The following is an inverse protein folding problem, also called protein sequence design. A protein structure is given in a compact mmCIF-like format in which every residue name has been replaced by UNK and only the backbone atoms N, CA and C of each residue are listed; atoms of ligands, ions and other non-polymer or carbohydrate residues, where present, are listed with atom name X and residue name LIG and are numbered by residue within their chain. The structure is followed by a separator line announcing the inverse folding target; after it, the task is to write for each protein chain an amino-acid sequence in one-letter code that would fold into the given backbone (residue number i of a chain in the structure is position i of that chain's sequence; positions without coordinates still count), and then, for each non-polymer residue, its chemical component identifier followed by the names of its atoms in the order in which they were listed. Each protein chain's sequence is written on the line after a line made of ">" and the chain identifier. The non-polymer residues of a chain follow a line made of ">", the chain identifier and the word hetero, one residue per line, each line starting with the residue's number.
data_IF_285159902558
#
_entry.id   IF_285159902558
#
_cell.length_a   1.000
_cell.length_b   1.000
_cell.length_c   1.000
_cell.angle_alpha   90.00
_cell.angle_beta   90.00
_cell.angle_gamma   90.00
#
_symmetry.space_group_name_H-M   'P 1'
#
loop_
_entity.id
_entity.type
_entity.pdbx_description
1 polymer ?
#
# COMPACT_ATOMS: atom_id res chain seq x y z
N UNK A 1 20.04 -8.88 10.11
CA UNK A 1 20.52 -9.56 8.93
C UNK A 1 22.15 -10.41 8.89
N UNK A 2 22.91 -11.39 8.22
CA UNK A 2 23.85 -12.01 8.53
C UNK A 2 24.95 -10.57 8.06
N UNK A 3 25.56 -10.35 8.73
CA UNK A 3 26.98 -9.72 8.30
C UNK A 3 28.05 -10.40 8.26
N UNK A 4 28.52 -10.56 7.04
CA UNK A 4 29.74 -11.22 7.13
C UNK A 4 31.27 -10.10 7.60
N UNK A 5 32.07 -10.47 8.36
CA UNK A 5 32.88 -9.91 8.64
C UNK A 5 34.09 -10.49 7.77
N UNK A 6 35.13 -10.64 6.82
CA UNK A 6 36.04 -11.32 6.15
C UNK A 6 36.62 -12.79 6.51
N UNK A 7 36.27 -12.82 8.14
CA UNK A 7 36.67 -14.28 8.39
C UNK A 7 35.87 -15.23 8.92
N UNK A 8 36.31 -16.50 8.61
CA UNK A 8 35.57 -17.72 8.53
C UNK A 8 34.58 -17.76 9.79
N UNK A 9 33.62 -18.05 9.61
CA UNK A 9 32.73 -18.39 10.93
C UNK A 9 31.21 -17.83 10.66
N UNK A 10 30.16 -18.18 11.06
CA UNK A 10 28.51 -17.93 10.96
C UNK A 10 28.62 -16.40 11.29
N UNK A 11 27.75 -15.85 10.19
CA UNK A 11 27.85 -14.04 10.25
C UNK A 11 26.84 -13.92 10.91
N UNK A 12 27.34 -13.07 11.96
CA UNK A 12 26.26 -12.03 12.95
C UNK A 12 25.50 -11.22 12.51
N UNK A 13 24.03 -11.72 13.30
CA UNK A 13 22.83 -11.01 13.06
C UNK A 13 22.92 -9.68 13.70
N UNK A 14 22.54 -8.37 12.60
CA UNK A 14 22.74 -7.05 12.60
C UNK A 14 21.34 -6.36 12.74
N UNK A 15 20.91 -5.75 13.88
CA UNK A 15 19.75 -4.70 13.72
C UNK A 15 20.17 -3.70 12.60
N UNK A 16 19.33 -3.69 11.96
CA UNK A 16 18.80 -2.85 10.73
C UNK A 16 18.64 -1.16 11.70
N UNK A 17 19.61 -0.10 11.02
CA UNK A 17 19.64 1.16 12.02
C UNK A 17 18.50 1.84 11.46
N UNK A 18 17.71 1.51 10.43
CA UNK A 18 16.83 2.41 10.21
C UNK A 18 15.43 1.75 10.22
N UNK A 19 14.92 0.83 10.66
CA UNK A 19 13.78 -0.20 10.86
C UNK A 19 13.26 0.07 11.90
N UNK A 20 11.85 0.04 11.67
CA UNK A 20 11.07 0.11 12.58
C UNK A 20 9.90 -1.28 12.19
N UNK A 21 10.01 -2.10 13.47
CA UNK A 21 9.62 -3.48 13.53
C UNK A 21 7.99 -3.45 14.61
N UNK A 22 7.18 -3.62 14.37
CA UNK A 22 6.16 -3.78 15.31
C UNK A 22 5.29 -5.00 15.31
N UNK A 23 4.67 -5.12 16.49
CA UNK A 23 3.73 -6.41 16.37
C UNK A 23 2.56 -5.80 16.97
N UNK A 24 1.14 -6.27 16.38
CA UNK A 24 -0.17 -6.12 16.81
C UNK A 24 -0.60 -7.75 17.33
N UNK A 25 -0.16 -7.85 18.38
CA UNK A 25 -0.76 -9.36 19.06
C UNK A 25 -2.07 -9.40 19.14
N UNK A 26 -3.02 -10.02 19.14
CA UNK A 26 -4.42 -10.17 19.18
C UNK A 26 -4.90 -11.31 19.45
N UNK A 27 -4.96 -10.84 21.30
CA UNK A 27 -5.50 -12.57 21.94
C UNK A 27 -6.84 -12.46 21.81
N UNK A 28 -7.71 -13.57 22.01
CA UNK A 28 -8.85 -13.83 22.12
C UNK A 28 -9.36 -14.14 23.77
N UNK A 29 -9.71 -13.95 24.73
CA UNK A 29 -10.10 -14.20 25.84
C UNK A 29 -11.27 -14.03 26.49
N UNK A 30 -12.30 -15.06 26.32
CA UNK A 30 -14.32 -15.63 26.42
C UNK A 30 -14.82 -15.09 25.40
N UNK A 31 -14.18 -14.22 24.44
CA UNK A 31 -14.91 -14.33 23.14
C UNK A 31 -14.28 -12.59 22.92
N UNK A 32 -13.81 -12.07 23.87
CA UNK A 32 -13.46 -10.68 24.16
C UNK A 32 -11.70 -10.01 23.35
N UNK A 33 -11.49 -9.74 22.27
CA UNK A 33 -10.63 -9.24 21.63
C UNK A 33 -9.73 -8.03 22.18
N UNK A 34 -8.81 -8.94 22.65
CA UNK A 34 -7.68 -7.64 23.02
C UNK A 34 -6.46 -7.30 22.01
N UNK A 35 -6.37 -6.04 22.05
CA UNK A 35 -4.99 -5.99 20.82
C UNK A 35 -3.89 -5.43 21.78
N UNK A 36 -2.96 -5.97 21.44
CA UNK A 36 -1.85 -5.38 22.60
C UNK A 36 -0.22 -4.99 21.04
N UNK A 37 0.02 -4.02 21.10
CA UNK A 37 1.26 -3.59 20.75
C UNK A 37 1.97 -3.32 21.06
N UNK A 38 3.08 -3.95 20.57
CA UNK A 38 4.89 -3.97 20.65
C UNK A 38 5.66 -3.16 19.88
N UNK A 39 6.61 -2.74 20.20
CA UNK A 39 8.15 -2.58 19.14
C UNK A 39 8.79 -3.51 19.22
N UNK A 40 9.17 -4.13 18.71
CA UNK A 40 10.21 -5.11 18.11
C UNK A 40 11.57 -4.35 18.41
N UNK A 41 11.57 -3.81 17.64
CA UNK A 41 13.22 -2.62 16.79
C UNK A 41 12.53 -1.99 16.49
N UNK A 42 13.66 -0.73 16.75
CA UNK A 42 13.73 0.71 16.41
C UNK A 42 12.48 1.32 17.74
N UNK A 43 13.20 2.46 18.20
CA UNK A 43 12.64 3.43 18.47
C UNK A 43 11.15 4.34 18.68
N UNK A 44 10.43 4.11 19.91
CA UNK A 44 9.19 4.55 20.20
C UNK A 44 9.06 5.95 19.10
N UNK A 45 10.17 6.71 19.49
CA UNK A 45 9.94 8.47 18.58
C UNK A 45 9.91 7.97 17.16
N UNK A 46 11.04 7.37 16.62
CA UNK A 46 10.72 6.97 14.82
C UNK A 46 9.28 6.57 14.68
N UNK A 47 8.89 4.96 15.41
CA UNK A 47 7.69 4.79 14.98
C UNK A 47 6.59 5.79 15.34
N UNK A 48 6.16 7.15 16.05
CA UNK A 48 5.29 8.10 15.82
C UNK A 48 5.38 8.65 15.11
N UNK A 49 6.92 9.24 14.69
CA UNK A 49 7.02 9.89 13.69
C UNK A 49 6.31 9.35 12.15
N UNK A 50 6.43 8.45 12.11
CA UNK A 50 6.39 7.00 10.53
C UNK A 50 4.49 7.20 11.08
N UNK A 51 3.75 6.81 12.19
CA UNK A 51 2.39 6.97 12.03
C UNK A 51 2.17 8.92 11.94
N UNK A 52 3.02 9.66 12.03
CA UNK A 52 2.34 11.07 11.89
C UNK A 52 2.51 11.18 10.69
N UNK A 53 3.47 10.96 10.10
CA UNK A 53 3.71 10.84 8.53
C UNK A 53 2.57 9.95 7.59
N UNK A 54 2.40 9.09 7.79
CA UNK A 54 1.73 8.12 7.24
C UNK A 54 0.02 8.51 7.20
N UNK A 55 -0.10 8.40 8.55
CA UNK A 55 -1.73 8.62 9.20
C UNK A 55 -2.40 9.78 9.87
N UNK A 56 -1.59 10.57 9.75
CA UNK A 56 -1.58 11.94 10.77
C UNK A 56 -1.74 11.67 12.21
N UNK A 57 -2.81 10.55 12.23
CA UNK A 57 -3.64 10.70 13.88
C UNK A 57 -4.09 8.77 13.62
N UNK A 58 -3.41 7.81 14.26
CA UNK A 58 -3.67 7.04 14.20
C UNK A 58 -2.49 5.93 15.21
N UNK A 59 -2.66 4.62 15.19
CA UNK A 59 -2.39 3.62 15.75
C UNK A 59 -1.43 2.77 15.24
N UNK A 60 -0.35 1.74 15.39
CA UNK A 60 -0.04 0.77 14.79
C UNK A 60 -1.53 -0.15 14.80
N UNK A 61 -1.91 -0.55 12.86
CA UNK A 61 -2.83 -0.92 12.66
C UNK A 61 -2.20 -1.26 11.00
N UNK A 62 -2.87 -3.39 11.56
CA UNK A 62 -2.41 -4.55 10.04
C UNK A 62 -4.08 -4.15 9.20
N UNK A 63 -4.72 -3.81 9.68
CA UNK A 63 -6.00 -4.03 8.87
C UNK A 63 -6.31 -3.77 8.06
N UNK A 64 -5.01 -2.39 7.49
CA UNK A 64 -5.57 -2.26 6.03
C UNK A 64 -4.99 -3.55 4.65
N UNK A 65 -3.49 -3.54 6.06
CA UNK A 65 -3.12 -4.51 4.83
C UNK A 65 -3.54 -6.19 4.93
N UNK A 66 -4.25 -6.13 6.01
CA UNK A 66 -5.10 -7.76 6.28
C UNK A 66 -6.15 -7.38 5.22
N UNK A 67 -6.72 -6.52 4.61
CA UNK A 67 -7.93 -6.64 4.17
C UNK A 67 -8.00 -6.39 2.74
N UNK A 68 -6.34 -5.43 2.48
CA UNK A 68 -5.83 -5.95 1.25
C UNK A 68 -5.19 -7.06 0.43
N UNK A 69 -4.75 -7.98 1.29
CA UNK A 69 -4.13 -9.10 1.55
C UNK A 69 -5.64 -10.11 1.10
N UNK A 70 -6.69 -9.66 2.02
CA UNK A 70 -7.93 -10.11 2.19
C UNK A 70 -8.34 -10.20 0.49
N UNK A 71 -8.59 -9.00 0.13
CA UNK A 71 -8.99 -8.91 -1.61
C UNK A 71 -8.53 -9.44 -2.68
N UNK A 72 -7.10 -9.65 -2.14
CA UNK A 72 -6.28 -10.42 -3.58
C UNK A 72 -6.28 -11.59 -3.30
N UNK A 73 -6.36 -12.27 -2.10
CA UNK A 73 -6.82 -13.69 -2.28
C UNK A 73 -8.38 -14.30 -2.70
N UNK A 74 -9.09 -13.31 -2.30
CA UNK A 74 -10.45 -13.40 -3.04
C UNK A 74 -10.72 -13.47 -4.61
N UNK A 75 -9.99 -12.37 -5.26
CA UNK A 75 -9.69 -12.01 -6.86
C UNK A 75 -9.09 -12.64 -7.31
N UNK A 76 -7.71 -13.44 -6.38
CA UNK A 76 -6.77 -13.98 -7.26
C UNK A 76 -6.57 -15.17 -7.28
N UNK A 77 -7.10 -16.56 -7.82
CA UNK A 77 -6.94 -17.88 -7.51
C UNK A 77 -5.66 -18.24 -7.17
N UNK A 78 -4.78 -17.72 -8.27
CA UNK A 78 -3.14 -18.18 -7.98
C UNK A 78 -2.74 -17.83 -5.88
N UNK A 79 -3.24 -16.95 -5.13
CA UNK A 79 -3.16 -16.42 -3.98
C UNK A 79 -4.45 -16.91 -3.50
N UNK A 80 -5.25 -17.81 -3.56
CA UNK A 80 -6.33 -18.72 -2.82
C UNK A 80 -5.54 -19.17 -1.95
N UNK A 81 -5.62 -19.50 -0.38
CA UNK A 81 -5.09 -20.22 0.98
C UNK A 81 -4.77 -21.27 0.09
N UNK A 82 -5.36 -22.69 -1.02
CA UNK A 82 -5.67 -23.56 -1.32
C UNK A 82 -6.03 -23.15 -2.82
N UNK A 83 -4.87 -23.71 -3.29
CA UNK A 83 -4.72 -23.36 -4.56
C UNK A 83 -4.21 -24.23 -5.60
N UNK A 84 -4.62 -24.70 -7.05
CA UNK A 84 -4.17 -25.69 -7.45
C UNK A 84 -3.53 -24.78 -8.77
N UNK A 85 -3.60 -23.44 -8.89
CA UNK A 85 -3.08 -22.50 -9.31
C UNK A 85 -1.76 -22.14 -9.39
N UNK A 86 -0.71 -22.60 -9.50
CA UNK A 86 0.20 -21.98 -8.64
C UNK A 86 0.98 -20.90 -10.02
N UNK A 87 1.34 -19.83 -9.89
CA UNK A 87 2.02 -18.58 -10.85
C UNK A 87 3.41 -19.48 -11.08
N UNK A 88 4.29 -19.28 -12.08
CA UNK A 88 5.59 -19.95 -12.13
C UNK A 88 6.27 -18.48 -12.38
N UNK A 89 5.68 -17.06 -12.56
CA UNK A 89 6.50 -15.86 -13.32
C UNK A 89 5.82 -14.82 -12.35
N UNK A 90 7.08 -14.37 -11.56
CA UNK A 90 6.72 -12.98 -10.23
C UNK A 90 5.94 -11.71 -11.51
N UNK A 91 6.36 -11.37 -12.81
CA UNK A 91 6.02 -10.77 -13.69
C UNK A 91 3.66 -10.98 -13.89
N UNK A 92 4.06 -11.76 -14.02
CA UNK A 92 2.47 -12.52 -14.16
C UNK A 92 1.67 -12.22 -12.62
N UNK A 93 2.40 -12.07 -11.25
CA UNK A 93 1.25 -12.25 -10.17
C UNK A 93 1.11 -10.59 -9.89
N UNK A 94 2.38 -10.22 -10.53
CA UNK A 94 2.34 -8.56 -9.83
C UNK A 94 1.24 -8.18 -11.19
N UNK A 95 1.39 -8.50 -12.05
CA UNK A 95 0.45 -7.79 -13.20
C UNK A 95 -1.05 -7.69 -12.59
N UNK A 96 -1.86 -9.14 -12.32
CA UNK A 96 -2.58 -9.67 -11.33
C UNK A 96 -2.91 -8.71 -10.08
N UNK A 97 -2.19 -8.84 -9.67
CA UNK A 97 -2.11 -7.91 -8.32
C UNK A 97 -2.28 -6.15 -8.89
N UNK A 98 -1.90 -5.65 -9.46
CA UNK A 98 -2.03 -4.35 -10.08
C UNK A 98 -3.35 -3.87 -10.73
N UNK A 99 -3.83 -4.76 -11.50
CA UNK A 99 -4.99 -4.81 -11.70
C UNK A 99 -5.97 -4.89 -10.65
N UNK A 100 -5.96 -5.99 -9.74
CA UNK A 100 -6.81 -5.87 -8.73
C UNK A 100 -6.98 -4.73 -7.64
N UNK A 101 -5.37 -4.46 -7.50
CA UNK A 101 -5.59 -3.20 -6.96
C UNK A 101 -5.83 -1.98 -7.38
N UNK A 102 -5.35 -1.85 -8.53
CA UNK A 102 -6.56 -0.40 -9.67
C UNK A 102 -8.19 -0.61 -9.33
N UNK A 103 -8.42 -1.66 -9.55
CA UNK A 103 -10.17 -2.28 -9.61
C UNK A 103 -10.22 -1.90 -7.93
N UNK A 104 -10.02 -2.08 -6.87
CA UNK A 104 -10.02 -1.79 -5.68
C UNK A 104 -9.78 -0.56 -5.38
N UNK A 105 -8.77 0.11 -5.59
CA UNK A 105 -8.85 1.53 -5.45
C UNK A 105 -9.59 2.62 -6.17
N UNK A 106 -10.21 2.44 -7.24
CA UNK A 106 -11.04 3.24 -8.33
C UNK A 106 -12.33 2.97 -8.47
N UNK A 107 -12.51 1.82 -8.87
CA UNK A 107 -13.44 1.12 -8.98
C UNK A 107 -14.81 0.22 -8.05
N UNK A 108 -14.29 -0.17 -6.84
CA UNK A 108 -14.82 -0.45 -5.69
C UNK A 108 -15.22 0.55 -4.81
N UNK A 109 -16.53 0.18 -4.39
CA UNK A 109 -16.92 0.98 -3.23
C UNK A 109 -16.54 0.65 -1.32
N UNK A 110 -16.60 1.49 -0.64
CA UNK A 110 -16.06 0.92 0.49
C UNK A 110 -17.26 1.97 1.77
N UNK A 111 -18.05 0.72 2.38
CA UNK A 111 -18.79 1.03 3.20
C UNK A 111 -18.09 1.78 4.50
N UNK A 112 -16.71 1.78 4.85
CA UNK A 112 -15.77 2.36 5.66
C UNK A 112 -15.76 3.71 5.43
N UNK A 113 -15.77 3.91 4.15
CA UNK A 113 -15.43 4.96 3.38
C UNK A 113 -16.66 6.23 3.46
N UNK A 114 -18.13 5.88 3.68
CA UNK A 114 -18.82 6.62 3.19
C UNK A 114 -18.76 7.81 4.29
N UNK A 115 -19.20 8.66 4.11
CA UNK A 115 -19.30 10.12 4.77
C UNK A 115 -20.70 10.37 4.99
N UNK A 116 -20.92 11.31 6.20
CA UNK A 116 -22.28 11.66 6.62
C UNK A 116 -22.11 12.82 6.64
N UNK A 117 -24.15 13.13 5.16
CA UNK A 117 -23.74 14.50 4.64
C UNK A 117 -24.66 15.47 5.85
N UNK A 118 -24.80 16.32 6.09
CA UNK A 118 -25.92 16.97 7.00
C UNK A 118 -26.93 17.18 5.55
N UNK A 119 -28.16 16.95 5.75
CA UNK A 119 -29.45 17.46 4.97
C UNK A 119 -30.34 18.08 5.88
N UNK A 120 -30.52 19.26 5.35
CA UNK A 120 -31.38 20.25 6.07
C UNK A 120 -30.99 20.78 7.67
N UNK A 121 -31.91 21.40 8.38
CA UNK A 121 -31.79 21.43 9.80
C UNK A 121 -31.58 20.24 10.61
N UNK A 122 -32.13 19.05 10.18
CA UNK A 122 -32.39 17.94 11.22
C UNK A 122 -31.64 16.39 10.68
N UNK A 123 -31.29 16.45 9.59
CA UNK A 123 -31.12 15.32 9.02
C UNK A 123 -29.46 15.05 8.45
N UNK A 124 -29.21 13.75 8.13
CA UNK A 124 -27.71 13.11 7.72
C UNK A 124 -28.24 12.15 6.87
N UNK A 125 -27.44 12.25 5.59
CA UNK A 125 -27.49 11.21 4.42
C UNK A 125 -25.83 10.65 4.67
N UNK A 126 -26.10 9.61 4.62
CA UNK A 126 -24.90 8.63 4.24
C UNK A 126 -24.47 8.22 2.25
N UNK A 127 -23.24 9.23 2.13
CA UNK A 127 -22.90 9.08 0.76
C UNK A 127 -22.42 7.36 0.35
N UNK A 128 -22.99 7.09 -0.16
CA UNK A 128 -23.24 5.93 -0.58
C UNK A 128 -21.84 4.96 -0.70
N UNK A 129 -21.47 5.86 -1.99
CA UNK A 129 -20.53 5.23 -2.60
C UNK A 129 -18.89 6.25 -2.54
N UNK A 130 -17.97 5.57 -2.07
CA UNK A 130 -16.66 6.26 -2.13
C UNK A 130 -15.54 5.04 -2.27
N UNK A 131 -14.81 5.40 -3.00
CA UNK A 131 -13.76 4.11 -3.38
C UNK A 131 -12.51 5.32 -2.67
N UNK A 132 -11.54 4.15 -2.12
CA UNK A 132 -10.28 4.80 -1.33
C UNK A 132 -9.54 6.23 -2.46
N UNK A 133 -9.46 6.21 -3.50
CA UNK A 133 -8.87 6.91 -4.18
C UNK A 133 -9.89 8.45 -4.45
N UNK A 134 -10.88 8.08 -4.52
CA UNK A 134 -11.54 9.17 -4.34
C UNK A 134 -11.29 9.80 -2.52
N UNK A 135 -11.49 8.86 -1.36
CA UNK A 135 -11.19 9.20 -0.66
C UNK A 135 -9.76 10.16 -0.03
N UNK A 136 -8.97 9.63 -0.98
CA UNK A 136 -7.50 10.82 -1.13
C UNK A 136 -7.46 11.55 -2.06
N UNK A 137 -8.51 12.01 -2.70
CA UNK A 137 -8.27 12.82 -3.58
C UNK A 137 -7.71 12.75 -4.89
N UNK A 138 -7.47 11.89 -5.16
CA UNK A 138 -6.45 10.89 -6.41
C UNK A 138 -6.95 10.74 -7.40
N UNK A 139 -8.78 10.94 -7.77
CA UNK A 139 -9.76 11.45 -8.50
C UNK A 139 -11.18 11.80 -8.02
N UNK A 140 -11.75 12.40 -9.17
CA UNK A 140 -13.15 13.50 -8.59
C UNK A 140 -14.27 12.39 -8.59
N UNK A 141 -14.09 11.00 -9.41
CA UNK A 141 -15.22 9.97 -9.63
C UNK A 141 -15.13 8.78 -9.25
N UNK A 142 -15.83 8.27 -9.28
CA UNK A 142 -15.79 6.37 -9.47
C UNK A 142 -15.75 6.01 -10.68
N UNK A 143 -14.71 5.61 -10.84
CA UNK A 143 -14.02 4.73 -11.99
C UNK A 143 -14.76 3.57 -12.46
N UNK A 144 -15.26 3.31 -13.86
CA UNK A 144 -15.74 2.16 -14.25
C UNK A 144 -14.37 1.45 -14.65
N UNK A 145 -14.84 -0.55 -14.74
CA UNK A 145 -13.49 -0.84 -15.12
C UNK A 145 -13.10 -1.17 -16.63
N UNK A 146 -13.98 -0.50 -17.21
CA UNK A 146 -13.66 -0.16 -18.98
C UNK A 146 -13.10 1.32 -19.01
N UNK A 147 -13.25 2.25 -18.19
CA UNK A 147 -12.81 3.61 -18.06
C UNK A 147 -11.48 3.62 -17.49
N UNK A 148 -10.80 2.53 -16.16
CA UNK A 148 -9.61 2.18 -16.17
C UNK A 148 -8.69 1.52 -17.07
N UNK A 149 -9.25 0.74 -17.61
CA UNK A 149 -8.30 -0.05 -18.84
C UNK A 149 -8.40 0.75 -19.80
N UNK A 150 -9.49 1.84 -20.56
CA UNK A 150 -8.91 2.93 -21.63
C UNK A 150 -8.13 3.89 -20.93
N UNK A 151 -7.82 4.51 -19.81
CA UNK A 151 -7.50 5.86 -19.60
C UNK A 151 -5.72 5.45 -20.00
N UNK A 152 -5.50 6.60 -21.03
CA UNK A 152 -4.48 7.19 -21.83
C UNK A 152 -4.05 8.15 -20.68
N UNK A 153 -2.61 6.94 -19.96
CA UNK A 153 -1.48 7.67 -19.30
C UNK A 153 -0.79 8.63 -20.32
N UNK A 154 -0.74 9.96 -19.89
CA UNK A 154 0.20 11.25 -20.89
C UNK A 154 1.22 10.61 -20.28
N UNK A 155 2.19 10.55 -21.64
CA UNK A 155 3.52 10.06 -22.06
C UNK A 155 4.36 11.26 -21.20
N UNK A 156 5.19 10.39 -20.39
CA UNK A 156 6.06 11.61 -19.74
C UNK A 156 6.60 12.80 -20.75
N UNK A 157 6.59 14.39 -20.67
CA UNK A 157 6.96 15.28 -21.28
C UNK A 157 8.43 15.01 -21.47
N UNK A 158 8.96 14.89 -23.03
CA UNK A 158 10.36 14.22 -23.69
C UNK A 158 11.02 15.52 -23.07
N UNK A 159 12.16 14.72 -22.29
CA UNK A 159 13.29 15.42 -22.21
C UNK A 159 14.40 15.14 -22.95
N UNK A 160 14.77 16.54 -23.72
CA UNK A 160 16.25 16.46 -24.46
C UNK A 160 17.10 15.27 -24.00
N UNK A 161 17.33 14.66 -25.10
CA UNK A 161 19.21 13.02 -24.56
C UNK A 161 19.95 14.07 -23.52
N UNK A 162 20.69 14.20 -22.80
CA UNK A 162 21.93 15.14 -22.36
C UNK A 162 22.86 14.62 -22.85
N UNK A 163 23.26 15.72 -24.00
CA UNK A 163 24.52 15.76 -24.55
C UNK A 163 25.98 15.69 -23.49
N UNK A 164 26.14 14.05 -23.63
CA UNK A 164 27.52 13.96 -23.42
C UNK A 164 28.45 13.97 -24.34
N UNK A 165 28.76 15.25 -24.80
CA UNK A 165 29.77 15.32 -25.58
C UNK A 165 30.75 16.59 -25.16
N UNK A 166 32.17 16.53 -25.29
CA UNK A 166 33.27 17.59 -24.99
C UNK A 166 32.67 18.62 -26.52
N UNK A 167 32.32 20.08 -25.48
CA UNK A 167 31.90 21.22 -26.76
C UNK A 167 33.10 21.00 -27.72
N UNK A 168 32.95 21.23 -29.12
CA UNK A 168 33.71 21.74 -30.10
C UNK A 168 34.31 23.07 -30.23
N UNK A 169 35.04 22.85 -30.01
CA UNK A 169 35.74 24.66 -30.39
C UNK A 169 35.71 24.61 -31.45
N UNK A 170 34.36 25.87 -31.83
CA UNK A 170 34.49 26.43 -33.22
C UNK A 170 35.85 27.98 -33.51
N UNK A 171 36.67 27.22 -34.11
CA UNK A 171 37.00 28.34 -34.46
C UNK A 171 36.84 30.03 -34.99
N UNK A 172 37.31 31.23 -34.59
CA UNK A 172 36.80 32.43 -34.78
C UNK A 172 37.26 32.27 -36.52
#
# INVERSE_FOLDING_TARGET
>A
MPHRRHEQGHPQLISWPNIAIVQVVKQRVNGELNVMRRIVQGDQKMVQSLIRKTQQEGVINTAFIERLNATFRQRLNSLARRTRTLVRKAATLEAGMFVVGCLYNFCDTHHSLRLKLLVGRHGYRWVQRRTPALAASLTDHIWTPTELFNFKVPLPRWEPPVHRGRPSRKTQ
#
